data_IF_760438372133
#
_entry.id   IF_760438372133
#
_cell.length_a   1.000
_cell.length_b   1.000
_cell.length_c   1.000
_cell.angle_alpha   90.00
_cell.angle_beta   90.00
_cell.angle_gamma   90.00
#
_symmetry.space_group_name_H-M   'P 1'
#
loop_
_entity.id
_entity.type
_entity.pdbx_description
1 polymer ?
#
# COMPACT_ATOMS: atom_id res chain seq x y z
N UNK A 1 0.28 34.06 17.40
CA UNK A 1 0.89 34.31 18.26
C UNK A 1 -0.43 33.36 19.69
N UNK A 2 -1.29 33.91 19.89
CA UNK A 2 -2.07 33.45 20.99
C UNK A 2 -3.10 31.95 20.56
N UNK A 3 -3.46 31.86 19.62
CA UNK A 3 -3.79 30.54 19.40
C UNK A 3 -3.08 29.60 18.74
N UNK A 4 -1.66 29.59 18.06
CA UNK A 4 -0.80 28.48 18.58
C UNK A 4 -0.51 28.47 19.76
N UNK A 5 -0.34 29.14 20.69
CA UNK A 5 -0.07 28.94 22.33
C UNK A 5 -1.15 27.64 22.91
N UNK A 6 -2.75 28.08 22.52
CA UNK A 6 -3.52 27.35 23.06
C UNK A 6 -3.29 26.06 22.29
N UNK A 7 -3.29 26.00 21.24
CA UNK A 7 -2.95 24.44 20.52
C UNK A 7 -1.88 23.66 21.19
N UNK A 8 -0.55 24.21 21.02
CA UNK A 8 0.59 23.78 21.81
C UNK A 8 -0.04 22.65 23.10
N UNK A 9 -0.31 23.90 24.12
CA UNK A 9 -0.80 23.88 25.17
C UNK A 9 -1.95 22.21 25.29
N UNK A 10 -2.33 22.56 24.08
CA UNK A 10 -3.69 21.42 24.27
C UNK A 10 -2.79 19.96 23.99
N UNK A 11 -2.28 19.91 23.03
CA UNK A 11 -0.98 18.44 22.58
C UNK A 11 -0.40 18.46 23.68
N UNK A 12 0.15 19.03 24.45
CA UNK A 12 0.77 18.62 25.40
C UNK A 12 0.08 18.25 26.87
N UNK A 13 -0.69 18.50 26.91
CA UNK A 13 -2.15 18.58 27.87
C UNK A 13 -2.58 16.75 27.62
N UNK A 14 -3.17 16.72 26.20
CA UNK A 14 -3.36 15.02 25.88
C UNK A 14 -2.16 14.18 25.84
N UNK A 15 -0.97 14.46 25.73
CA UNK A 15 0.57 14.08 26.12
C UNK A 15 0.14 13.33 27.53
N UNK A 16 0.13 14.41 28.13
CA UNK A 16 0.32 14.37 29.87
C UNK A 16 -1.03 13.42 30.22
N UNK A 17 -2.31 13.28 29.31
CA UNK A 17 -3.27 12.38 29.95
C UNK A 17 -2.78 10.79 29.18
N UNK A 18 -2.29 10.71 27.77
CA UNK A 18 -2.07 9.40 27.77
C UNK A 18 -0.76 9.19 28.52
N UNK A 19 0.25 9.90 29.11
CA UNK A 19 1.16 9.17 29.81
C UNK A 19 1.01 9.03 31.27
N UNK A 20 -0.36 9.52 31.53
CA UNK A 20 -1.02 9.08 32.65
C UNK A 20 -1.70 7.98 32.68
N UNK A 21 -2.44 8.22 31.75
CA UNK A 21 -3.24 6.93 31.39
C UNK A 21 -2.44 5.28 31.39
N UNK A 22 -1.11 5.56 30.98
CA UNK A 22 0.10 4.39 30.44
C UNK A 22 0.57 4.69 32.07
N UNK A 23 1.05 5.09 33.25
CA UNK A 23 1.68 5.10 33.82
C UNK A 23 1.35 4.44 35.20
N UNK A 24 -0.09 5.55 35.19
CA UNK A 24 -0.94 5.32 37.00
C UNK A 24 -2.40 4.16 36.62
N UNK A 25 -2.74 4.14 35.27
CA UNK A 25 -3.78 3.36 35.46
C UNK A 25 -3.40 2.03 35.01
N UNK A 26 -4.47 1.11 35.89
CA UNK A 26 -3.91 -0.23 35.79
C UNK A 26 -4.45 -1.03 34.67
N UNK A 27 -3.08 -1.88 34.24
CA UNK A 27 -3.91 -2.37 32.39
C UNK A 27 -4.31 -3.85 32.59
N UNK A 28 -5.79 -4.16 32.58
CA UNK A 28 -5.68 -5.72 32.38
C UNK A 28 -5.84 -6.46 31.34
N UNK A 29 -4.71 -5.98 30.67
CA UNK A 29 -4.82 -6.47 29.24
C UNK A 29 -2.95 -7.19 28.71
N UNK A 30 -2.02 -6.31 29.32
CA UNK A 30 -0.65 -6.21 29.37
C UNK A 30 -0.19 -7.30 29.75
N UNK A 31 0.42 -8.20 28.52
CA UNK A 31 1.18 -9.44 28.69
C UNK A 31 3.05 -8.72 28.80
N UNK A 32 3.15 -7.54 28.86
CA UNK A 32 4.52 -6.25 28.66
C UNK A 32 4.67 -6.15 29.89
N UNK A 33 5.68 -6.52 30.94
CA UNK A 33 6.32 -5.85 31.76
C UNK A 33 7.18 -4.26 31.98
N UNK A 34 7.54 -4.06 30.27
CA UNK A 34 8.53 -2.78 30.47
C UNK A 34 7.56 -2.02 29.32
N UNK A 35 7.30 -0.67 29.65
CA UNK A 35 6.49 0.25 28.81
C UNK A 35 7.54 1.09 27.51
N UNK A 36 8.41 0.67 28.11
CA UNK A 36 10.06 1.45 27.17
C UNK A 36 9.80 1.71 25.99
N UNK A 37 9.69 0.69 24.98
CA UNK A 37 9.58 0.60 23.89
C UNK A 37 7.98 1.53 23.62
N UNK A 38 6.80 1.53 24.01
CA UNK A 38 5.73 2.41 23.72
C UNK A 38 6.34 3.42 23.96
N UNK A 39 6.95 4.21 25.38
CA UNK A 39 7.86 5.68 25.66
C UNK A 39 8.09 5.75 24.61
N UNK A 40 9.65 4.70 23.98
CA UNK A 40 10.49 5.38 22.83
C UNK A 40 9.33 5.95 21.83
N UNK A 41 8.30 5.10 21.04
CA UNK A 41 7.54 5.01 20.17
C UNK A 41 7.11 6.65 20.53
N UNK A 42 5.95 7.21 21.63
CA UNK A 42 5.77 8.31 22.22
C UNK A 42 6.57 9.45 22.06
N UNK A 43 7.73 9.04 22.42
CA UNK A 43 9.17 10.18 22.04
C UNK A 43 9.45 10.19 20.88
N UNK A 44 9.31 9.60 19.91
CA UNK A 44 9.58 9.51 18.36
C UNK A 44 8.99 10.43 17.86
N UNK A 45 7.20 10.23 17.56
CA UNK A 45 6.43 10.55 17.52
C UNK A 45 6.10 12.11 17.97
N UNK A 46 6.81 12.27 19.56
CA UNK A 46 6.92 14.01 19.53
C UNK A 46 7.48 14.78 18.69
N UNK A 47 9.21 13.92 19.01
CA UNK A 47 10.02 14.50 18.57
C UNK A 47 9.97 14.41 16.68
N UNK A 48 9.43 13.84 16.33
CA UNK A 48 8.94 14.44 14.55
C UNK A 48 7.82 15.51 14.49
N UNK A 49 6.98 15.70 15.19
CA UNK A 49 5.69 16.83 15.67
C UNK A 49 7.05 18.06 15.98
N UNK A 50 7.30 18.18 16.79
CA UNK A 50 8.65 19.70 17.35
C UNK A 50 9.73 19.47 15.86
N UNK A 51 10.21 18.47 14.84
CA UNK A 51 10.15 19.29 13.89
C UNK A 51 9.83 19.30 12.92
N UNK A 52 8.80 18.88 12.93
CA UNK A 52 7.85 19.57 11.71
C UNK A 52 7.55 20.80 11.88
N UNK A 53 7.13 21.59 13.37
CA UNK A 53 6.98 22.94 13.59
C UNK A 53 8.22 23.72 13.41
N UNK A 54 9.28 23.26 14.07
CA UNK A 54 10.56 24.12 13.35
C UNK A 54 10.65 24.12 11.95
N UNK A 55 10.85 22.76 10.92
CA UNK A 55 10.90 22.91 9.87
C UNK A 55 9.86 23.98 8.79
N UNK A 56 8.58 23.83 9.68
CA UNK A 56 7.34 24.94 8.90
C UNK A 56 7.60 26.23 9.76
N UNK A 57 8.29 26.35 10.94
CA UNK A 57 8.53 27.99 11.64
C UNK A 57 9.73 28.25 10.79
N UNK A 58 11.01 27.61 10.05
CA UNK A 58 11.96 27.90 9.48
C UNK A 58 11.58 28.48 7.92
N UNK A 59 10.26 27.45 7.40
CA UNK A 59 10.30 28.13 5.74
C UNK A 59 9.19 29.35 5.42
N UNK A 60 8.37 30.11 7.12
CA UNK A 60 7.69 30.90 7.15
C UNK A 60 6.42 30.31 6.56
N UNK A 61 6.00 29.13 6.49
CA UNK A 61 4.67 28.51 6.30
C UNK A 61 4.23 27.91 7.75
N UNK A 62 3.63 28.90 8.32
CA UNK A 62 3.00 27.86 9.97
C UNK A 62 1.80 28.27 9.45
N UNK A 63 1.54 26.68 9.26
CA UNK A 63 0.07 25.87 8.81
C UNK A 63 -0.53 25.42 10.21
N UNK A 64 -1.46 25.32 10.21
CA UNK A 64 -2.30 24.35 11.73
C UNK A 64 -2.29 23.08 11.45
N UNK A 65 -1.71 22.53 10.16
CA UNK A 65 -1.72 20.61 9.76
C UNK A 65 -0.95 20.37 10.72
N UNK A 66 0.27 19.96 10.61
CA UNK A 66 0.78 19.51 12.07
C UNK A 66 0.00 19.53 13.43
N UNK A 67 -0.39 20.45 14.01
CA UNK A 67 -1.13 20.37 15.04
C UNK A 67 -2.41 19.72 15.17
N UNK A 68 -3.08 19.79 13.85
CA UNK A 68 -4.02 19.37 14.04
C UNK A 68 -3.94 17.69 13.46
N UNK A 69 -2.79 17.28 12.87
CA UNK A 69 -2.13 15.47 12.83
C UNK A 69 -2.07 15.34 14.44
N UNK A 70 -1.46 15.64 15.52
CA UNK A 70 -0.82 14.96 16.50
C UNK A 70 -1.96 14.92 17.14
N UNK A 71 -2.68 16.20 17.14
CA UNK A 71 -3.72 16.09 18.24
C UNK A 71 -4.57 14.99 17.86
N UNK A 72 -5.24 14.76 16.57
CA UNK A 72 -5.62 13.60 16.08
C UNK A 72 -4.76 12.13 16.89
N UNK A 73 -3.49 12.18 16.59
CA UNK A 73 -2.55 10.94 16.85
C UNK A 73 -3.04 10.99 18.55
N UNK A 74 -2.37 11.43 19.18
CA UNK A 74 -2.91 11.61 20.88
C UNK A 74 -4.15 11.22 21.11
N UNK A 75 -5.27 11.38 20.41
CA UNK A 75 -6.52 11.51 20.98
C UNK A 75 -6.91 9.85 20.45
N UNK A 76 -6.32 9.47 19.18
CA UNK A 76 -6.42 8.31 18.79
C UNK A 76 -6.00 7.05 20.01
N UNK A 77 -4.28 7.52 20.07
CA UNK A 77 -3.49 6.85 21.18
C UNK A 77 -4.34 6.41 22.56
N UNK A 78 -5.03 7.34 22.94
CA UNK A 78 -5.75 7.51 24.02
C UNK A 78 -6.82 6.81 24.08
N UNK A 79 -8.07 6.62 22.97
CA UNK A 79 -8.64 5.84 22.42
C UNK A 79 -8.38 4.40 22.29
N UNK A 80 -7.04 3.72 21.97
CA UNK A 80 -6.32 2.69 21.84
C UNK A 80 -6.72 2.26 22.92
N UNK A 81 -5.89 2.99 24.04
CA UNK A 81 -5.53 2.58 24.97
C UNK A 81 -6.42 2.26 26.39
N UNK A 82 -7.39 3.26 26.01
CA UNK A 82 -8.54 3.36 26.92
C UNK A 82 -9.27 2.18 26.62
N UNK A 83 -9.81 1.62 25.45
CA UNK A 83 -10.70 0.73 24.89
C UNK A 83 -9.90 -0.71 24.61
N UNK A 84 -8.71 -1.01 24.91
CA UNK A 84 -7.82 -2.36 25.07
C UNK A 84 -7.32 -2.67 26.21
N UNK A 85 -6.33 -1.39 26.73
CA UNK A 85 -5.68 -1.73 28.23
C UNK A 85 -6.41 -1.76 29.14
N UNK A 86 -7.49 -0.67 29.62
CA UNK A 86 -8.37 0.31 30.55
C UNK A 86 -9.56 -0.25 31.08
N UNK A 87 -10.54 -0.33 29.48
CA UNK A 87 -12.18 -0.54 29.63
C UNK A 87 -12.11 -2.39 29.21
N UNK A 88 -10.90 -2.83 28.58
CA UNK A 88 -10.94 -4.17 27.99
C UNK A 88 -12.05 -4.43 27.19
N UNK A 89 -12.67 -3.82 26.11
CA UNK A 89 -14.35 -3.58 25.37
C UNK A 89 -13.57 -4.35 24.27
N UNK A 90 -11.95 -3.93 23.29
CA UNK A 90 -11.81 -4.61 22.13
C UNK A 90 -11.51 -5.83 22.21
N UNK A 91 -12.00 -6.64 21.13
CA UNK A 91 -11.61 -7.98 21.29
C UNK A 91 -9.41 -8.12 21.09
N UNK A 92 -9.33 -9.02 22.02
CA UNK A 92 -8.02 -9.02 22.32
C UNK A 92 -6.81 -9.26 21.19
N UNK A 93 -7.70 -10.28 19.77
CA UNK A 93 -7.21 -10.92 18.45
C UNK A 93 -6.88 -9.86 17.76
N UNK A 94 -8.46 -8.96 17.51
CA UNK A 94 -8.58 -7.92 16.58
C UNK A 94 -8.00 -6.64 16.90
N UNK A 95 -7.55 -6.27 18.14
CA UNK A 95 -6.71 -5.16 18.50
C UNK A 95 -6.34 -5.70 19.58
N UNK A 96 -5.20 -5.79 19.54
CA UNK A 96 -4.26 -5.73 20.52
C UNK A 96 -3.73 -4.77 21.17
N UNK A 97 -3.29 -4.46 22.52
CA UNK A 97 -2.82 -3.09 23.28
C UNK A 97 -2.08 -2.25 22.47
N UNK A 98 -1.62 -1.61 23.00
CA UNK A 98 -0.54 -0.68 22.21
C UNK A 98 0.98 -0.87 22.81
N UNK A 99 0.86 -0.99 23.85
CA UNK A 99 2.19 -1.97 24.46
C UNK A 99 2.99 -3.17 23.97
N UNK A 100 2.03 -3.93 23.71
CA UNK A 100 1.97 -5.16 23.36
C UNK A 100 2.87 -5.09 21.32
N UNK A 101 1.65 -4.13 20.71
CA UNK A 101 2.29 -3.88 19.54
C UNK A 101 4.01 -2.83 19.59
N UNK A 102 3.96 -2.35 20.16
CA UNK A 102 5.65 -1.39 20.03
C UNK A 102 6.59 -2.37 20.76
N UNK A 103 6.00 -3.83 21.92
CA UNK A 103 7.21 -4.55 22.06
C UNK A 103 7.47 -5.42 21.27
N UNK A 104 6.33 -5.98 20.29
CA UNK A 104 6.15 -6.99 19.13
C UNK A 104 7.64 -6.30 17.55
N UNK A 105 7.08 -4.79 18.19
CA UNK A 105 7.90 -4.33 16.92
C UNK A 105 9.54 -3.96 17.11
N UNK A 106 9.90 -3.70 18.63
CA UNK A 106 11.07 -3.69 19.09
C UNK A 106 12.27 -5.04 19.29
N UNK A 107 11.21 -6.56 19.66
CA UNK A 107 11.43 -7.92 19.34
C UNK A 107 12.18 -8.59 18.42
N UNK A 108 10.94 -8.26 17.05
CA UNK A 108 10.72 -8.78 15.66
C UNK A 108 11.25 -8.11 15.06
N UNK A 109 11.79 -6.62 14.50
CA UNK A 109 11.83 -5.73 13.72
C UNK A 109 12.91 -6.13 12.43
N UNK A 110 13.68 -7.04 13.23
CA UNK A 110 14.28 -8.06 11.79
C UNK A 110 14.03 -8.72 11.19
N UNK A 111 12.96 -9.11 11.81
CA UNK A 111 12.05 -10.41 11.06
C UNK A 111 10.90 -9.92 10.39
N UNK A 112 10.22 -8.57 10.80
CA UNK A 112 9.71 -7.49 10.41
C UNK A 112 10.54 -6.78 9.02
N UNK A 113 11.42 -6.67 9.09
CA UNK A 113 12.22 -6.23 8.18
C UNK A 113 12.29 -7.09 6.63
N UNK A 114 12.75 -8.44 7.22
CA UNK A 114 13.01 -9.64 6.26
C UNK A 114 11.50 -9.81 5.49
N UNK A 115 10.20 -9.88 6.20
CA UNK A 115 8.78 -10.26 5.90
C UNK A 115 9.02 -8.96 4.60
N UNK A 116 9.10 -7.88 5.35
CA UNK A 116 8.88 -6.41 4.09
C UNK A 116 9.68 -6.61 2.92
N UNK A 117 10.80 -7.26 2.69
CA UNK A 117 11.56 -7.30 1.80
C UNK A 117 10.80 -8.35 0.59
N UNK A 118 10.68 -9.66 0.98
CA UNK A 118 10.28 -10.15 0.70
C UNK A 118 8.87 -9.69 -0.29
N UNK A 119 7.87 -8.96 0.76
CA UNK A 119 6.99 -8.79 -0.17
C UNK A 119 7.36 -7.75 -0.97
N UNK A 120 7.64 -6.50 -0.82
CA UNK A 120 8.70 -5.57 -1.79
C UNK A 120 9.10 -6.56 -2.81
N UNK A 121 10.09 -7.43 -3.24
CA UNK A 121 10.46 -7.98 -3.68
C UNK A 121 9.75 -9.16 -4.74
N UNK A 122 8.58 -9.44 -4.03
CA UNK A 122 7.24 -9.70 -5.32
C UNK A 122 6.56 -9.15 -5.89
N UNK A 123 6.34 -7.75 -4.71
CA UNK A 123 5.41 -6.82 -5.38
C UNK A 123 5.93 -6.20 -6.63
N UNK A 124 7.35 -5.79 -6.51
CA UNK A 124 8.09 -5.28 -7.57
C UNK A 124 7.93 -5.89 -8.85
N UNK A 125 8.14 -7.24 -8.57
CA UNK A 125 8.35 -8.07 -9.76
C UNK A 125 7.36 -8.43 -10.56
N UNK A 126 6.14 -8.78 -9.59
CA UNK A 126 4.71 -8.89 -10.35
C UNK A 126 3.93 -7.94 -10.85
N UNK A 127 4.28 -6.32 -10.24
CA UNK A 127 3.80 -5.20 -11.18
C UNK A 127 4.79 -5.21 -12.48
N UNK A 128 5.92 -4.85 -12.16
CA UNK A 128 7.00 -4.71 -13.55
C UNK A 128 6.35 -5.37 -14.55
N UNK A 129 6.68 -6.82 -14.29
CA UNK A 129 5.87 -8.54 -15.18
C UNK A 129 4.89 -7.74 -15.55
N UNK A 130 3.81 -7.55 -14.89
CA UNK A 130 1.83 -7.17 -15.47
C UNK A 130 1.94 -5.97 -16.20
N UNK A 131 2.70 -4.77 -15.88
CA UNK A 131 2.81 -3.70 -16.08
C UNK A 131 3.25 -3.81 -17.72
N UNK A 132 4.41 -4.17 -17.57
CA UNK A 132 5.28 -4.18 -19.00
C UNK A 132 4.64 -5.71 -20.10
N UNK A 133 4.21 -6.15 -19.47
CA UNK A 133 3.26 -7.15 -20.85
C UNK A 133 2.18 -6.33 -21.03
N UNK A 134 1.24 -5.35 -20.30
CA UNK A 134 -0.05 -5.29 -20.75
C UNK A 134 0.19 -3.59 -21.61
N UNK A 135 1.74 -2.79 -21.05
CA UNK A 135 1.71 -1.99 -22.13
C UNK A 135 1.95 -2.33 -23.67
N UNK A 136 2.84 -3.44 -23.56
CA UNK A 136 3.66 -3.94 -24.96
C UNK A 136 2.64 -4.28 -25.83
N UNK A 137 1.85 -5.49 -24.76
CA UNK A 137 0.38 -6.33 -25.77
C UNK A 137 -0.57 -5.15 -25.76
N UNK A 138 -1.22 -4.42 -25.55
CA UNK A 138 -1.88 -3.10 -25.31
C UNK A 138 -1.52 -2.38 -26.35
N UNK A 139 -0.39 -1.69 -26.56
CA UNK A 139 -0.02 -1.30 -27.44
C UNK A 139 -0.16 -1.79 -28.87
N UNK A 140 0.47 -2.96 -29.64
CA UNK A 140 0.19 -3.79 -30.03
C UNK A 140 -1.10 -4.12 -30.72
N UNK A 141 -2.12 -4.23 -29.51
CA UNK A 141 -3.63 -4.68 -29.87
C UNK A 141 -4.44 -3.55 -30.13
N UNK A 142 -3.78 -2.68 -29.71
CA UNK A 142 -4.59 -0.79 -30.07
C UNK A 142 -4.32 -0.67 -31.29
N UNK A 143 -2.83 -0.88 -32.24
CA UNK A 143 -2.53 -0.50 -33.30
C UNK A 143 -2.90 -1.23 -34.46
N UNK A 144 -3.03 -2.61 -34.02
CA UNK A 144 -2.89 -3.92 -35.35
C UNK A 144 -4.73 -4.20 -35.26
N UNK A 145 -5.80 -3.60 -36.19
CA UNK A 145 -7.21 -3.71 -35.80
C UNK A 145 -7.44 -5.63 -35.67
N UNK A 146 -6.97 -6.45 -36.35
CA UNK A 146 -7.12 -7.88 -36.47
C UNK A 146 -6.46 -9.00 -35.01
N UNK A 147 -5.82 -7.88 -34.24
CA UNK A 147 -5.28 -8.89 -32.96
C UNK A 147 -6.17 -7.78 -32.02
N UNK A 148 -6.62 -6.82 -32.16
CA UNK A 148 -7.56 -6.33 -31.50
C UNK A 148 -8.98 -6.48 -31.54
N UNK A 149 -9.55 -6.60 -32.43
CA UNK A 149 -10.62 -7.87 -32.80
C UNK A 149 -10.54 -8.96 -31.45
N UNK A 150 -9.57 -9.38 -31.84
CA UNK A 150 -9.46 -11.13 -30.70
C UNK A 150 -9.47 -10.36 -29.63
N UNK A 151 -8.30 -9.54 -29.13
CA UNK A 151 -7.71 -9.25 -27.38
C UNK A 151 -9.09 -8.98 -26.83
N UNK A 152 -9.62 -7.28 -27.29
CA UNK A 152 -10.46 -6.31 -26.41
C UNK A 152 -11.66 -7.28 -26.25
N UNK A 153 -12.49 -7.76 -26.85
CA UNK A 153 -13.25 -8.24 -26.27
C UNK A 153 -13.03 -9.35 -25.12
N UNK A 154 -11.85 -10.44 -24.80
CA UNK A 154 -11.34 -10.92 -24.04
C UNK A 154 -10.98 -10.44 -22.88
N UNK A 155 -10.40 -9.11 -23.01
CA UNK A 155 -9.50 -7.92 -22.06
C UNK A 155 -10.98 -7.05 -21.44
N UNK A 156 -12.10 -7.35 -21.72
CA UNK A 156 -13.43 -6.58 -21.69
C UNK A 156 -14.07 -7.32 -20.73
N UNK A 157 -13.88 -8.89 -20.69
CA UNK A 157 -14.38 -9.69 -19.78
C UNK A 157 -13.57 -10.10 -18.90
N UNK A 158 -12.16 -10.16 -18.53
CA UNK A 158 -11.26 -10.58 -18.11
C UNK A 158 -10.51 -9.24 -16.98
N UNK A 159 -11.14 -8.00 -17.29
CA UNK A 159 -10.71 -6.79 -16.71
C UNK A 159 -11.49 -6.77 -15.17
N UNK A 160 -13.12 -6.47 -15.09
CA UNK A 160 -13.58 -6.94 -13.74
C UNK A 160 -13.01 -8.12 -13.19
N UNK A 161 -13.09 -8.92 -13.67
CA UNK A 161 -12.66 -10.11 -12.74
C UNK A 161 -11.53 -9.90 -11.86
N UNK A 162 -11.57 -9.90 -10.28
CA UNK A 162 -10.72 -9.98 -9.52
C UNK A 162 -9.78 -11.12 -9.87
N UNK A 163 -8.06 -11.11 -9.93
CA UNK A 163 -7.39 -11.90 -10.10
C UNK A 163 -7.16 -12.55 -8.82
N UNK A 164 -7.93 -12.07 -7.63
CA UNK A 164 -7.86 -13.48 -6.48
C UNK A 164 -8.78 -14.27 -6.95
N UNK A 165 -9.91 -14.41 -7.46
CA UNK A 165 -10.86 -15.41 -7.82
C UNK A 165 -9.75 -16.86 -8.52
N UNK A 166 -8.82 -16.49 -9.13
CA UNK A 166 -7.85 -17.20 -9.91
C UNK A 166 -6.87 -17.64 -9.12
N UNK A 167 -6.18 -17.06 -7.97
CA UNK A 167 -5.31 -17.79 -6.84
C UNK A 167 -5.52 -18.99 -6.57
N UNK A 168 -6.49 -19.50 -6.39
CA UNK A 168 -6.39 -21.08 -5.39
C UNK A 168 -6.18 -22.45 -6.44
N UNK A 169 -6.44 -21.64 -7.59
CA UNK A 169 -5.97 -22.62 -9.16
C UNK A 169 -4.64 -22.47 -9.39
N UNK A 170 -3.76 -20.90 -9.47
CA UNK A 170 -3.01 -21.09 -9.78
C UNK A 170 -1.89 -21.48 -8.60
N UNK A 171 -1.98 -21.38 -7.53
CA UNK A 171 -1.12 -22.21 -6.40
C UNK A 171 -0.97 -23.56 -6.45
N UNK A 172 -2.42 -24.35 -7.09
CA UNK A 172 -2.23 -25.55 -7.18
C UNK A 172 -1.40 -25.99 -8.77
N UNK A 173 -1.88 -25.37 -9.50
CA UNK A 173 -1.30 -25.43 -10.76
C UNK A 173 0.71 -25.27 -11.09
N UNK A 174 1.02 -24.02 -10.25
CA UNK A 174 2.38 -23.36 -10.29
C UNK A 174 3.09 -24.26 -9.32
N UNK A 175 4.69 -24.50 -9.85
CA UNK A 175 5.56 -25.12 -9.09
C UNK A 175 5.72 -25.19 -7.77
N UNK A 176 5.52 -23.59 -7.64
CA UNK A 176 6.23 -23.03 -6.21
C UNK A 176 4.61 -21.45 -5.66
N UNK A 177 4.84 -21.55 -5.07
CA UNK A 177 4.09 -20.27 -4.20
C UNK A 177 4.44 -19.07 -4.84
N UNK A 178 5.51 -18.54 -4.56
CA UNK A 178 6.44 -17.38 -5.39
C UNK A 178 6.07 -17.27 -6.78
N UNK A 179 6.57 -18.29 -7.59
CA UNK A 179 5.65 -18.08 -9.14
C UNK A 179 4.20 -17.87 -9.09
N UNK A 180 3.42 -18.75 -8.54
CA UNK A 180 1.62 -18.22 -7.86
C UNK A 180 1.55 -16.97 -8.11
N UNK A 181 1.89 -16.08 -6.75
CA UNK A 181 2.06 -14.96 -6.09
C UNK A 181 2.51 -14.00 -7.25
N UNK A 182 3.46 -14.16 -8.14
CA UNK A 182 3.77 -13.50 -9.02
C UNK A 182 2.91 -13.12 -10.15
N UNK A 183 2.20 -14.07 -10.50
CA UNK A 183 1.42 -14.81 -11.35
C UNK A 183 0.02 -13.64 -11.14
N UNK A 184 -0.71 -14.12 -9.69
CA UNK A 184 -1.58 -13.33 -9.30
C UNK A 184 -1.73 -11.90 -9.45
N UNK A 185 -0.34 -11.42 -8.61
CA UNK A 185 -0.13 -9.82 -8.76
C UNK A 185 0.17 -9.38 -10.45
N UNK A 186 0.54 -9.87 -10.96
CA UNK A 186 0.67 -9.35 -12.52
C UNK A 186 -0.72 -9.79 -13.22
N UNK A 187 -1.61 -10.80 -13.16
CA UNK A 187 -2.97 -10.73 -13.64
C UNK A 187 -3.87 -9.36 -13.21
N UNK A 188 -3.45 -9.09 -11.73
CA UNK A 188 -4.01 -7.82 -11.26
C UNK A 188 -4.02 -6.75 -11.65
N UNK A 189 -3.14 -6.37 -12.22
CA UNK A 189 -2.46 -5.50 -13.42
C UNK A 189 -2.76 -5.36 -15.02
N UNK A 190 -2.53 -6.36 -15.13
CA UNK A 190 -2.25 -6.66 -16.66
C UNK A 190 -3.77 -6.20 -17.27
N UNK A 191 -4.70 -6.86 -16.75
CA UNK A 191 -6.25 -6.99 -18.12
C UNK A 191 -6.62 -5.07 -17.80
N UNK A 192 -6.52 -4.51 -16.64
CA UNK A 192 -6.98 -3.33 -16.35
C UNK A 192 -6.07 -2.37 -17.17
N UNK A 193 -4.90 -2.67 -17.38
CA UNK A 193 -3.88 -1.59 -17.68
C UNK A 193 -4.19 -2.22 -19.19
N UNK A 194 -3.83 -3.07 -20.00
CA UNK A 194 -3.83 -3.66 -21.14
C UNK A 194 -5.39 -2.90 -21.90
N UNK A 195 -6.63 -2.74 -21.26
CA UNK A 195 -7.80 -2.15 -21.52
C UNK A 195 -7.39 -0.94 -21.46
N UNK A 196 -7.00 0.00 -20.57
CA UNK A 196 -6.94 1.04 -20.49
C UNK A 196 -5.69 1.78 -21.95
N UNK A 197 -4.43 1.01 -22.08
CA UNK A 197 -3.50 0.96 -23.15
C UNK A 197 -4.21 0.90 -24.75
N UNK A 198 -4.96 -0.19 -24.65
CA UNK A 198 -5.90 0.06 -26.15
C UNK A 198 -7.34 0.95 -26.22
N UNK A 199 -7.04 1.28 -25.36
CA UNK A 199 -8.49 2.52 -25.10
C UNK A 199 -7.52 3.92 -25.44
N UNK A 200 -6.13 4.44 -25.28
CA UNK A 200 -5.81 4.88 -25.39
C UNK A 200 -5.62 5.30 -26.69
N UNK A 201 -4.60 3.88 -27.25
CA UNK A 201 -4.30 3.90 -28.45
C UNK A 201 -5.55 4.15 -29.58
N UNK A 202 -6.79 3.83 -29.10
CA UNK A 202 -7.94 4.22 -29.90
C UNK A 202 -8.18 5.77 -29.85
N UNK A 203 -8.09 6.22 -28.74
CA UNK A 203 -8.86 7.57 -28.47
C UNK A 203 -7.61 9.35 -29.20
N UNK A 204 -6.61 8.10 -29.75
CA UNK A 204 -5.11 9.11 -29.91
C UNK A 204 -6.11 10.14 -30.91
N UNK A 205 -5.85 11.44 -30.91
CA UNK A 205 -6.02 12.48 -31.37
C UNK A 205 -5.63 12.17 -33.25
N UNK A 206 -6.97 12.55 -33.75
CA UNK A 206 -7.19 12.50 -35.40
C UNK A 206 -5.66 12.74 -35.97
N UNK A 207 -5.27 14.67 -35.94
CA UNK A 207 -4.10 14.95 -35.87
C UNK A 207 -2.76 15.08 -35.88
N UNK A 208 -2.83 14.29 -34.82
CA UNK A 208 -1.49 13.35 -34.54
C UNK A 208 -1.22 12.21 -35.63
N UNK A 209 -2.33 11.53 -35.63
CA UNK A 209 -2.27 10.21 -36.52
C UNK A 209 -1.91 10.52 -37.73
N UNK A 210 -2.78 11.43 -38.44
CA UNK A 210 -2.75 11.71 -39.83
C UNK A 210 -0.89 12.38 -39.99
N UNK A 211 -0.79 13.12 -39.57
CA UNK A 211 0.39 14.09 -39.31
C UNK A 211 1.78 12.73 -39.16
N UNK A 212 1.46 11.77 -38.22
CA UNK A 212 2.04 10.40 -38.37
C UNK A 212 2.37 9.51 -39.76
N UNK A 213 1.42 9.62 -40.45
CA UNK A 213 0.95 8.75 -41.26
C UNK A 213 1.41 9.60 -42.52
N UNK A 214 1.24 10.60 -42.56
CA UNK A 214 2.48 11.63 -43.93
C UNK A 214 3.35 11.21 -43.68
N UNK A 215 4.64 10.85 -42.64
CA UNK A 215 5.83 10.30 -42.48
C UNK A 215 5.98 9.02 -43.61
N UNK A 216 5.03 7.84 -43.24
CA UNK A 216 5.02 6.64 -43.40
C UNK A 216 5.98 5.64 -43.19
N UNK A 217 5.64 5.84 -41.43
CA UNK A 217 6.68 5.40 -40.16
C UNK A 217 6.36 3.65 -41.02
N UNK A 218 7.41 3.15 -40.32
CA UNK A 218 7.79 1.72 -40.22
C UNK A 218 6.71 1.14 -39.02
N UNK A 219 5.55 0.19 -38.89
CA UNK A 219 4.91 -0.46 -37.64
C UNK A 219 5.82 -0.26 -36.07
N UNK A 220 6.73 -0.41 -36.61
CA UNK A 220 8.29 -0.30 -35.15
C UNK A 220 8.28 1.09 -34.78
N UNK A 221 8.90 1.20 -35.77
CA UNK A 221 8.56 3.17 -35.42
C UNK A 221 7.44 3.56 -35.15
N UNK A 222 6.30 3.34 -35.48
CA UNK A 222 5.02 4.11 -34.91
C UNK A 222 4.54 3.56 -33.73
N UNK A 223 4.67 2.53 -33.38
CA UNK A 223 4.38 1.93 -31.85
C UNK A 223 5.27 2.44 -30.76
N UNK A 224 6.93 2.71 -30.92
CA UNK A 224 8.44 3.11 -30.31
C UNK A 224 8.16 4.14 -29.89
N UNK A 225 8.02 4.94 -30.98
CA UNK A 225 8.61 6.26 -31.04
C UNK A 225 7.30 7.22 -31.26
N UNK A 226 6.17 6.77 -31.10
CA UNK A 226 5.06 7.82 -31.49
C UNK A 226 3.80 7.32 -30.24
N UNK A 227 3.46 6.25 -30.38
CA UNK A 227 2.46 5.61 -29.78
C UNK A 227 2.57 5.07 -28.10
N UNK A 228 3.99 4.39 -28.05
CA UNK A 228 4.71 4.94 -26.72
C UNK A 228 4.46 5.80 -25.84
N UNK A 229 5.34 7.20 -26.09
CA UNK A 229 5.68 8.24 -25.71
C UNK A 229 4.10 9.05 -25.55
N UNK A 230 3.25 8.90 -26.42
CA UNK A 230 1.66 9.49 -26.41
C UNK A 230 1.12 8.79 -25.02
N UNK A 231 1.21 7.66 -25.16
CA UNK A 231 0.25 7.12 -23.98
C UNK A 231 1.00 6.70 -22.68
N UNK A 232 2.44 7.05 -22.56
CA UNK A 232 3.04 6.76 -21.06
C UNK A 232 3.24 8.12 -20.32
N UNK A 233 2.62 9.18 -20.41
CA UNK A 233 1.99 9.81 -19.37
C UNK A 233 0.62 9.75 -18.69
N UNK A 234 -0.24 8.87 -19.58
CA UNK A 234 -1.66 8.33 -18.86
C UNK A 234 -1.39 6.84 -18.00
N UNK A 235 -0.43 6.32 -19.11
CA UNK A 235 0.36 5.01 -17.97
C UNK A 235 0.66 5.66 -16.57
N UNK A 236 1.44 6.60 -16.72
CA UNK A 236 2.04 6.84 -15.30
C UNK A 236 1.07 7.59 -14.49
N UNK A 237 0.34 8.13 -14.78
CA UNK A 237 -1.20 9.08 -13.68
C UNK A 237 -1.82 7.64 -13.09
N UNK A 238 -2.12 6.51 -13.79
CA UNK A 238 -2.32 5.59 -13.92
C UNK A 238 -1.89 4.54 -12.57
N UNK A 239 -0.19 4.63 -12.64
CA UNK A 239 0.10 3.69 -11.43
C UNK A 239 -0.42 3.83 -9.91
N UNK A 240 -0.78 4.91 -9.93
CA UNK A 240 -1.36 5.19 -8.09
C UNK A 240 -2.13 3.90 -7.77
N UNK A 241 -3.41 3.66 -9.12
CA UNK A 241 -4.45 3.10 -9.01
C UNK A 241 -3.67 1.43 -8.52
N UNK A 242 -3.21 1.51 -9.79
CA UNK A 242 -2.70 -0.02 -10.50
C UNK A 242 -1.46 -0.36 -8.83
N UNK A 243 -1.06 0.21 -8.43
CA UNK A 243 -0.02 -0.14 -7.48
C UNK A 243 -0.67 -0.37 -5.99
N UNK A 244 -2.06 0.15 -5.72
CA UNK A 244 -2.79 -0.21 -4.85
C UNK A 244 -3.65 -1.45 -5.48
N UNK A 245 -3.78 -1.78 -5.86
CA UNK A 245 -4.51 -2.55 -6.50
C UNK A 245 -3.33 -3.74 -6.45
N UNK A 246 -2.09 -4.01 -6.71
CA UNK A 246 -0.86 -4.98 -6.44
C UNK A 246 -0.78 -5.49 -4.94
N UNK A 247 -0.68 -4.15 -4.14
CA UNK A 247 -0.29 -4.54 -2.70
C UNK A 247 -1.55 -5.03 -2.08
N UNK A 248 -3.01 -5.07 -2.78
CA UNK A 248 -3.82 -5.69 -2.48
C UNK A 248 -3.99 -7.51 -2.43
N UNK A 249 -2.91 -7.58 -3.93
CA UNK A 249 -3.34 -8.84 -4.90
C UNK A 249 -1.92 -9.59 -3.80
N UNK A 250 -1.03 -8.84 -3.99
CA UNK A 250 -0.18 -9.51 -2.74
C UNK A 250 -0.02 -9.84 -1.47
N UNK A 251 -1.06 -9.42 -0.71
CA UNK A 251 -1.78 -9.30 0.69
C UNK A 251 -2.55 -10.39 0.53
N UNK A 252 -3.64 -10.74 -0.40
CA UNK A 252 -4.06 -12.14 -0.45
C UNK A 252 -3.41 -12.69 -1.05
N UNK A 253 -2.37 -13.45 -1.89
CA UNK A 253 -1.30 -14.58 -2.46
C UNK A 253 -0.80 -14.69 -1.18
N UNK A 254 -0.27 -13.84 -0.49
CA UNK A 254 0.35 -14.03 0.42
C UNK A 254 -0.17 -14.55 1.65
N UNK A 255 -1.58 -14.25 2.19
CA UNK A 255 -2.31 -15.26 2.77
C UNK A 255 -3.12 -16.54 2.48
N UNK A 256 -2.72 -16.92 1.13
CA UNK A 256 -2.94 -18.58 1.04
C UNK A 256 -1.61 -19.52 0.63
N UNK A 257 -0.72 -19.26 0.92
CA UNK A 257 0.28 -20.06 1.51
C UNK A 257 1.45 -19.64 1.43
N UNK A 258 1.74 -18.27 1.42
CA UNK A 258 3.28 -18.06 1.78
C UNK A 258 3.92 -18.53 2.86
N UNK A 259 5.48 -19.13 3.08
CA UNK A 259 5.77 -19.21 4.10
C UNK A 259 6.89 -18.24 4.59
N UNK A 260 6.81 -16.82 3.38
CA UNK A 260 7.67 -15.33 4.44
C UNK A 260 6.39 -14.33 3.50
N UNK A 261 6.66 -12.86 3.91
CA UNK A 261 5.76 -11.80 3.82
C UNK A 261 4.91 -11.58 4.92
N UNK A 262 4.44 -9.85 4.39
CA UNK A 262 4.11 -9.53 5.67
C UNK A 262 2.25 -9.82 5.76
N UNK A 263 1.75 -10.71 4.65
CA UNK A 263 0.50 -11.23 4.68
C UNK A 263 0.57 -12.51 5.53
N UNK A 264 1.71 -12.88 5.16
CA UNK A 264 1.67 -14.30 5.95
C UNK A 264 2.34 -14.23 7.46
N UNK A 265 2.84 -13.12 8.12
CA UNK A 265 3.24 -12.87 9.09
C UNK A 265 1.90 -12.44 9.78
N UNK A 266 0.78 -11.40 9.21
CA UNK A 266 -0.14 -11.01 9.80
C UNK A 266 -1.06 -12.56 10.41
N UNK A 267 -1.22 -13.26 9.36
CA UNK A 267 -1.83 -14.19 9.49
C UNK A 267 -1.20 -15.75 10.77
N UNK A 268 0.02 -15.58 10.46
CA UNK A 268 0.54 -16.22 11.58
C UNK A 268 0.79 -16.12 13.15
N UNK A 269 0.88 -14.87 13.23
CA UNK A 269 0.77 -14.03 14.59
C UNK A 269 -0.43 -13.90 15.11
N UNK A 270 -1.89 -14.31 14.06
CA UNK A 270 -3.02 -14.46 15.18
C UNK A 270 -3.29 -15.24 15.50
N UNK A 271 -2.59 -16.74 14.78
CA UNK A 271 -3.04 -17.94 15.16
C UNK A 271 -1.98 -18.57 16.01
N UNK A 272 -0.86 -18.08 16.20
CA UNK A 272 0.21 -18.48 17.49
C UNK A 272 -0.37 -17.67 18.75
N UNK A 273 -0.81 -16.88 18.73
CA UNK A 273 -1.73 -15.97 20.06
C UNK A 273 -2.72 -16.37 20.77
N UNK A 274 -3.80 -17.77 19.75
CA UNK A 274 -4.31 -18.72 20.61
C UNK A 274 -3.94 -19.94 21.36
N UNK A 275 -2.98 -20.11 21.08
CA UNK A 275 -1.97 -21.32 21.51
C UNK A 275 -1.11 -21.06 22.88
N UNK A 276 -1.51 -19.88 23.80
CA UNK A 276 -0.91 -19.76 24.95
C UNK A 276 -1.44 -19.07 25.54
#
# INVERSE_FOLDING_TARGET
MKAEGRRLILVHLLLLVLLYEIMFVPNQRTTVRDYDALLVGIAVIEALFLFALWYCKRRGTLSTGPFDIILAVWLLMIVWELTTSVLNVAHPVLVPCPENVFDTFRKQWSLLLLNVGYSMELLLLGFALGLTAAVLLGLVAGWVPRIRAFAYPIANVMAPIPAIVISPYLVALMPTFRSASLVVISLGIFWPTFLTTVNRVQNMEVQILDSARTLQPSTRTMLTRILLPYILPGVISGLRVSMTTSLLMLNFAELMGATHGMGYYAVSYTHLGWSR
#
